data_IF_381893649960
#
_entry.id   IF_381893649960
#
_cell.length_a   1.000
_cell.length_b   1.000
_cell.length_c   1.000
_cell.angle_alpha   90.00
_cell.angle_beta   90.00
_cell.angle_gamma   90.00
#
_symmetry.space_group_name_H-M   'P 1'
#
loop_
_entity.id
_entity.type
_entity.pdbx_description
1 polymer ?
#
# COMPACT_ATOMS: atom_id res chain seq x y z
N UNK A 1 3.78 -5.48 -24.39
CA UNK A 1 2.66 -5.26 -23.23
C UNK A 1 3.97 -5.69 -22.21
N UNK A 2 3.81 -4.66 -20.88
CA UNK A 2 4.22 -4.24 -19.94
C UNK A 2 4.51 -4.82 -18.67
N UNK A 3 5.54 -5.71 -18.17
CA UNK A 3 5.58 -6.44 -16.82
C UNK A 3 6.80 -5.81 -16.44
N UNK A 4 6.66 -5.11 -14.84
CA UNK A 4 7.10 -6.71 -14.13
C UNK A 4 6.13 -6.34 -12.16
N UNK A 5 5.26 -6.51 -12.50
CA UNK A 5 4.50 -7.54 -11.13
C UNK A 5 4.41 -8.83 -11.39
N UNK A 6 4.42 -9.18 -12.62
CA UNK A 6 4.66 -10.79 -12.81
C UNK A 6 5.02 -11.79 -12.40
N UNK A 7 6.55 -11.89 -11.94
CA UNK A 7 7.08 -12.87 -11.03
C UNK A 7 6.51 -12.83 -9.66
N UNK A 8 6.50 -11.79 -9.52
CA UNK A 8 5.74 -11.78 -7.60
C UNK A 8 4.17 -12.22 -7.40
N UNK A 9 3.58 -11.61 -8.57
CA UNK A 9 2.17 -11.78 -8.29
C UNK A 9 1.76 -13.12 -8.40
N UNK A 10 2.68 -14.06 -9.32
CA UNK A 10 2.70 -15.61 -9.59
C UNK A 10 2.52 -16.56 -8.35
N UNK A 11 3.15 -16.53 -7.60
CA UNK A 11 2.89 -16.95 -6.18
C UNK A 11 1.96 -17.16 -5.66
N UNK A 12 1.41 -15.82 -5.49
CA UNK A 12 0.06 -15.40 -4.75
C UNK A 12 -1.30 -15.53 -5.77
N UNK A 13 -1.39 -15.02 -6.75
CA UNK A 13 -2.31 -15.69 -7.83
C UNK A 13 -2.47 -16.92 -7.97
N UNK A 14 -1.51 -17.62 -7.63
CA UNK A 14 -1.37 -19.27 -7.57
C UNK A 14 -1.70 -19.70 -6.50
N UNK A 15 -1.69 -19.20 -5.51
CA UNK A 15 -2.16 -19.58 -3.90
C UNK A 15 -3.65 -19.06 -3.61
N UNK A 16 -3.92 -17.66 -4.17
CA UNK A 16 -5.58 -17.42 -4.06
C UNK A 16 -6.21 -18.43 -4.77
N UNK A 17 -6.10 -18.72 -6.03
CA UNK A 17 -6.56 -19.22 -6.84
C UNK A 17 -7.09 -20.70 -5.70
N UNK A 18 -6.62 -21.53 -5.27
CA UNK A 18 -6.54 -22.62 -4.65
C UNK A 18 -8.34 -22.77 -4.08
N UNK A 19 -8.97 -21.87 -3.68
CA UNK A 19 -10.25 -22.02 -2.74
C UNK A 19 -11.18 -21.57 -3.98
N UNK A 20 -10.87 -21.63 -5.24
CA UNK A 20 -11.89 -21.50 -6.34
C UNK A 20 -12.57 -20.27 -6.00
N UNK A 21 -12.37 -19.01 -5.92
CA UNK A 21 -12.99 -17.95 -5.76
C UNK A 21 -11.70 -16.74 -6.10
N UNK A 22 -12.27 -16.51 -7.64
CA UNK A 22 -11.21 -15.59 -8.60
C UNK A 22 -11.11 -14.37 -7.80
N UNK A 23 -9.85 -13.81 -7.46
CA UNK A 23 -9.56 -12.52 -7.85
C UNK A 23 -8.69 -11.99 -8.45
N UNK A 24 -9.66 -10.96 -9.60
CA UNK A 24 -8.49 -10.77 -10.78
C UNK A 24 -7.70 -9.53 -10.81
N UNK A 25 -6.31 -9.39 -11.38
CA UNK A 25 -5.49 -8.57 -11.11
C UNK A 25 -5.39 -7.99 -12.11
N UNK A 26 -5.33 -6.68 -11.79
CA UNK A 26 -4.71 -5.71 -12.42
C UNK A 26 -3.48 -4.63 -12.64
N UNK A 27 -2.69 -5.12 -13.46
CA UNK A 27 -0.95 -4.32 -12.58
C UNK A 27 -0.75 -3.71 -13.69
N UNK A 28 -0.90 -2.02 -13.13
CA UNK A 28 -0.11 -0.63 -13.79
C UNK A 28 1.20 -0.68 -13.31
N UNK A 29 2.05 0.28 -14.20
CA UNK A 29 3.79 0.66 -13.65
C UNK A 29 3.43 2.20 -13.40
N UNK A 30 4.66 2.59 -12.59
CA UNK A 30 4.41 3.93 -12.69
C UNK A 30 5.09 4.95 -14.25
N UNK A 31 5.06 5.77 -13.77
CA UNK A 31 5.32 6.67 -14.98
C UNK A 31 6.86 7.19 -15.43
N UNK A 32 7.73 6.86 -14.50
CA UNK A 32 8.76 7.07 -13.90
C UNK A 32 9.72 6.17 -14.23
N UNK A 33 11.02 5.67 -15.02
CA UNK A 33 11.77 4.92 -14.98
C UNK A 33 12.51 5.15 -13.67
N UNK A 34 13.10 3.99 -12.58
CA UNK A 34 13.69 3.80 -11.76
C UNK A 34 14.56 2.76 -11.52
N UNK A 35 15.29 2.89 -10.69
CA UNK A 35 16.63 2.16 -10.57
C UNK A 35 16.12 1.13 -8.91
N UNK A 36 16.61 -0.08 -9.22
CA UNK A 36 16.75 -1.09 -7.77
C UNK A 36 17.35 -0.41 -6.75
N UNK A 37 16.74 -0.69 -5.49
CA UNK A 37 17.62 -0.54 -4.54
C UNK A 37 18.86 -1.88 -4.39
N UNK A 38 19.94 -1.74 -4.02
CA UNK A 38 20.89 -2.68 -3.54
C UNK A 38 20.25 -3.66 -2.67
N UNK A 39 19.98 -5.11 -3.25
CA UNK A 39 19.40 -6.47 -2.76
C UNK A 39 18.06 -6.64 -2.86
N UNK A 40 17.30 -5.98 -3.47
CA UNK A 40 16.45 -6.43 -4.36
C UNK A 40 16.34 -6.83 -5.76
N UNK A 41 17.75 -6.67 -6.57
CA UNK A 41 17.98 -7.67 -7.94
C UNK A 41 17.35 -8.98 -7.84
N UNK A 42 17.11 -9.68 -6.84
CA UNK A 42 16.62 -11.25 -6.68
C UNK A 42 15.03 -10.86 -6.67
N UNK A 43 14.53 -10.11 -6.92
CA UNK A 43 12.96 -10.19 -6.26
C UNK A 43 12.27 -9.43 -7.69
N UNK A 44 12.79 -8.20 -8.03
CA UNK A 44 12.37 -8.15 -9.13
C UNK A 44 13.28 -7.98 -10.61
N UNK A 45 12.60 -8.09 -12.03
CA UNK A 45 13.14 -8.14 -12.91
C UNK A 45 13.01 -6.35 -13.75
N UNK A 46 13.76 -5.97 -14.26
CA UNK A 46 13.12 -4.51 -14.99
C UNK A 46 12.44 -4.64 -16.09
N UNK A 47 12.23 -3.73 -16.59
CA UNK A 47 12.40 -2.08 -16.33
C UNK A 47 11.35 -2.09 -15.43
N UNK A 48 12.05 -1.04 -14.32
CA UNK A 48 11.67 -0.90 -12.91
C UNK A 48 10.82 1.10 -13.05
N UNK A 49 9.63 1.45 -12.46
CA UNK A 49 9.01 2.35 -12.61
C UNK A 49 8.45 2.78 -11.45
N UNK A 50 8.75 4.10 -11.00
CA UNK A 50 7.86 4.82 -9.99
C UNK A 50 7.00 5.68 -10.74
N UNK A 51 6.30 6.03 -9.26
CA UNK A 51 5.13 6.83 -9.37
C UNK A 51 5.86 8.84 -9.23
N UNK A 52 6.73 8.40 -8.52
CA UNK A 52 7.13 9.71 -7.79
C UNK A 52 8.21 10.07 -8.76
N UNK A 53 8.35 10.97 -9.31
CA UNK A 53 9.85 12.11 -9.95
C UNK A 53 10.43 12.40 -8.97
N UNK A 54 10.76 12.22 -7.85
CA UNK A 54 11.68 12.64 -7.10
C UNK A 54 12.46 11.54 -6.51
N UNK A 55 12.27 10.92 -6.50
CA UNK A 55 12.68 9.29 -5.82
C UNK A 55 13.57 8.50 -6.81
N UNK A 56 14.27 9.49 -7.75
CA UNK A 56 15.49 8.77 -8.26
C UNK A 56 16.67 8.74 -7.05
N UNK A 57 16.61 7.79 -7.23
CA UNK A 57 17.53 7.65 -5.34
C UNK A 57 18.80 6.31 -5.84
N UNK A 58 19.83 6.35 -6.14
CA UNK A 58 20.99 6.01 -6.11
C UNK A 58 21.02 5.24 -4.23
N UNK A 59 22.47 4.48 -3.97
CA UNK A 59 22.21 3.79 -3.13
C UNK A 59 23.53 4.79 -2.21
N UNK A 60 23.72 5.83 -2.62
CA UNK A 60 24.49 6.50 -2.27
C UNK A 60 23.58 7.84 -1.38
N UNK A 61 22.04 8.30 -1.95
CA UNK A 61 20.74 8.44 -1.55
C UNK A 61 20.21 8.00 -0.95
N UNK A 62 19.76 6.58 -0.74
CA UNK A 62 19.11 5.80 0.57
C UNK A 62 20.19 4.92 1.97
N UNK A 63 21.65 4.60 1.51
CA UNK A 63 22.11 3.87 2.45
C UNK A 63 22.59 5.02 3.70
N UNK A 64 22.25 6.13 3.82
CA UNK A 64 22.59 7.21 5.60
C UNK A 64 21.42 6.90 5.78
N UNK A 65 20.23 6.61 5.18
CA UNK A 65 18.77 6.85 5.31
C UNK A 65 18.32 5.60 6.21
N UNK A 66 19.05 4.33 5.68
CA UNK A 66 18.29 2.98 6.00
C UNK A 66 19.29 2.69 7.34
N UNK A 67 20.43 3.41 7.13
CA UNK A 67 21.36 2.70 7.91
C UNK A 67 21.57 3.28 9.09
N UNK A 68 21.15 5.35 9.20
CA UNK A 68 21.23 6.28 10.13
C UNK A 68 19.95 5.86 11.28
N UNK A 69 18.21 5.66 10.55
CA UNK A 69 17.06 5.31 10.86
C UNK A 69 17.25 4.02 11.95
N UNK A 70 18.19 3.34 12.12
CA UNK A 70 17.73 2.37 12.94
C UNK A 70 17.82 2.21 14.58
N UNK A 71 16.59 2.71 14.57
CA UNK A 71 15.54 2.99 15.64
C UNK A 71 14.58 2.05 15.96
N UNK A 72 14.92 0.97 15.76
CA UNK A 72 14.26 -0.66 16.51
C UNK A 72 13.06 -0.69 17.25
N UNK A 73 13.78 0.60 18.24
CA UNK A 73 12.48 0.96 19.75
C UNK A 73 11.73 2.29 19.32
N UNK A 74 11.81 2.96 18.02
CA UNK A 74 10.90 4.40 18.20
C UNK A 74 9.44 3.75 18.09
N UNK A 75 8.59 4.76 18.25
CA UNK A 75 7.24 4.75 17.80
C UNK A 75 7.07 4.90 16.20
N UNK A 76 6.68 4.27 15.96
CA UNK A 76 6.47 4.24 13.85
C UNK A 76 5.86 5.79 13.93
N UNK A 77 5.23 6.70 14.49
CA UNK A 77 5.08 7.83 13.93
C UNK A 77 6.41 8.84 14.29
N UNK A 78 7.30 8.84 15.42
CA UNK A 78 8.25 8.92 15.74
C UNK A 78 9.67 8.91 14.76
N UNK A 79 9.48 7.90 14.22
CA UNK A 79 10.58 7.42 13.06
C UNK A 79 10.23 8.19 11.79
N UNK A 80 8.54 7.95 11.50
CA UNK A 80 8.71 9.01 10.49
C UNK A 80 8.65 10.35 10.40
N UNK A 81 8.70 11.19 11.87
CA UNK A 81 8.95 12.57 12.00
C UNK A 81 10.41 12.70 11.51
N UNK A 82 11.53 11.50 12.31
CA UNK A 82 12.70 12.05 12.20
C UNK A 82 12.83 11.32 10.45
N UNK A 83 12.26 10.47 9.91
CA UNK A 83 12.76 10.37 8.94
C UNK A 83 12.35 11.44 7.53
N UNK A 84 11.53 12.42 8.02
CA UNK A 84 11.46 13.74 7.43
C UNK A 84 12.23 14.47 7.27
N UNK A 85 12.90 14.36 8.96
CA UNK A 85 13.54 15.78 9.38
C UNK A 85 15.32 15.28 8.83
N UNK A 86 15.17 14.14 8.59
CA UNK A 86 16.52 13.99 7.58
C UNK A 86 16.67 14.27 5.95
N UNK A 87 15.50 15.05 5.43
CA UNK A 87 15.81 15.58 4.49
C UNK A 87 15.31 14.93 3.16
N UNK A 88 14.62 14.05 3.58
CA UNK A 88 13.69 13.31 2.22
C UNK A 88 13.06 14.30 1.68
N UNK A 89 13.00 14.83 0.24
CA UNK A 89 12.09 15.81 -0.58
C UNK A 89 10.75 15.32 -0.49
N UNK A 90 10.05 16.18 0.08
CA UNK A 90 8.28 16.51 0.28
C UNK A 90 7.99 15.88 -0.78
N UNK A 91 7.40 14.50 -1.08
CA UNK A 91 6.96 14.26 -2.37
C UNK A 91 5.64 14.82 -2.89
N UNK A 92 5.65 15.27 -3.98
CA UNK A 92 4.33 15.99 -4.07
C UNK A 92 2.96 14.49 -4.60
N UNK A 93 2.32 13.96 -3.73
CA UNK A 93 1.50 12.64 -4.13
C UNK A 93 0.75 12.99 -5.61
N UNK A 94 0.09 14.33 -6.34
CA UNK A 94 -0.44 14.94 -6.88
C UNK A 94 -1.01 13.88 -8.25
N UNK A 95 0.35 13.66 -9.14
CA UNK A 95 -0.22 13.67 -10.21
C UNK A 95 0.14 11.82 -10.18
N UNK A 96 0.48 11.22 -8.96
CA UNK A 96 0.61 9.85 -9.20
C UNK A 96 -0.83 9.63 -8.47
N UNK A 97 -1.19 10.42 -7.46
CA UNK A 97 -2.63 10.03 -7.07
C UNK A 97 -4.11 10.29 -8.73
N UNK A 98 -3.70 11.28 -9.39
CA UNK A 98 -4.70 11.54 -10.13
C UNK A 98 -4.06 10.11 -11.09
N UNK A 99 -3.17 9.99 -11.33
CA UNK A 99 -2.98 9.12 -12.40
C UNK A 99 -3.60 7.14 -11.87
N UNK A 100 -3.51 6.81 -10.58
CA UNK A 100 -4.36 5.83 -10.22
C UNK A 100 -6.08 5.81 -10.46
N UNK A 101 -6.45 7.37 -10.02
CA UNK A 101 -7.50 7.86 -10.15
C UNK A 101 -8.00 7.72 -11.64
N UNK A 102 -7.87 7.91 -12.69
CA UNK A 102 -7.87 8.03 -14.21
C UNK A 102 -7.67 6.53 -14.65
N UNK A 103 -6.77 6.08 -14.10
CA UNK A 103 -6.64 4.83 -14.91
C UNK A 103 -8.24 3.72 -14.26
N UNK A 104 -8.25 3.86 -13.04
CA UNK A 104 -9.40 3.17 -12.74
C UNK A 104 -10.88 3.76 -12.75
N UNK A 105 -11.04 4.88 -12.91
CA UNK A 105 -12.10 5.52 -13.68
C UNK A 105 -12.14 5.12 -15.34
N UNK A 106 -11.40 4.82 -16.10
CA UNK A 106 -11.59 4.19 -17.29
C UNK A 106 -11.76 3.15 -17.53
N UNK A 107 -11.51 1.90 -16.42
CA UNK A 107 -12.14 0.35 -16.63
C UNK A 107 -13.36 0.23 -16.72
N UNK A 108 -13.77 -0.99 -17.70
CA UNK A 108 -15.12 -1.11 -17.65
C UNK A 108 -16.09 -1.05 -16.48
N UNK A 109 -15.25 -1.82 -15.28
CA UNK A 109 -15.64 -2.44 -14.03
C UNK A 109 -14.78 -2.09 -13.21
N UNK A 110 -15.62 -1.28 -12.03
CA UNK A 110 -15.18 -0.50 -10.85
C UNK A 110 -13.78 -1.72 -10.29
N UNK A 111 -13.08 -0.79 -9.81
CA UNK A 111 -11.80 -1.85 -9.08
C UNK A 111 -12.27 -2.06 -7.34
N UNK A 112 -12.51 -3.29 -7.21
CA UNK A 112 -13.18 -3.10 -5.30
C UNK A 112 -11.68 -3.23 -4.46
N UNK A 113 -10.34 -3.67 -5.32
CA UNK A 113 -9.30 -3.17 -4.06
C UNK A 113 -8.29 -3.01 -4.66
N UNK A 114 -7.48 -2.10 -3.83
CA UNK A 114 -5.74 -2.15 -4.51
C UNK A 114 -4.81 -2.12 -4.20
N UNK A 115 -3.59 -2.82 -4.27
CA UNK A 115 -2.44 -3.32 -3.67
C UNK A 115 -1.39 -2.33 -4.24
N UNK A 116 -0.88 -1.98 -3.32
CA UNK A 116 0.77 -1.30 -3.55
C UNK A 116 1.82 -1.77 -2.59
N UNK A 117 2.86 -2.05 -3.45
CA UNK A 117 4.12 -2.33 -2.76
C UNK A 117 4.97 -1.17 -2.19
N UNK A 118 6.16 -1.11 -1.24
CA UNK A 118 6.87 0.03 -1.19
C UNK A 118 6.11 1.38 -1.53
N UNK A 119 6.40 2.30 -2.15
CA UNK A 119 6.27 3.50 -2.91
C UNK A 119 4.47 3.28 -3.20
N UNK A 120 4.38 2.01 -4.27
CA UNK A 120 2.82 2.44 -4.24
C UNK A 120 1.88 2.05 -3.42
N UNK A 121 2.40 1.41 -1.97
CA UNK A 121 1.61 1.17 -1.02
C UNK A 121 1.09 2.85 -0.28
N UNK A 122 2.33 3.80 -0.52
CA UNK A 122 2.02 4.94 -0.08
C UNK A 122 1.01 5.89 -1.17
N UNK A 123 1.12 5.30 -2.56
CA UNK A 123 0.46 5.95 -3.36
C UNK A 123 -1.26 5.89 -3.10
N UNK A 124 -1.01 4.25 -2.88
CA UNK A 124 -2.45 3.74 -3.29
C UNK A 124 -3.60 4.51 -1.66
N UNK A 125 -2.46 4.23 -0.61
CA UNK A 125 -3.07 4.70 0.76
C UNK A 125 -3.09 6.35 0.71
N UNK A 126 -2.74 6.96 -0.03
CA UNK A 126 -2.97 8.50 -0.54
C UNK A 126 -4.00 8.93 -1.43
N UNK A 127 -4.61 7.50 -2.56
CA UNK A 127 -5.68 7.43 -3.18
C UNK A 127 -6.79 7.36 -2.68
N UNK A 128 -6.67 6.55 -1.96
CA UNK A 128 -8.15 5.94 -0.60
C UNK A 128 -8.14 7.44 0.24
N UNK A 129 -7.34 8.32 0.78
CA UNK A 129 -7.82 9.33 1.34
C UNK A 129 -8.13 10.26 0.84
N UNK A 130 -7.65 10.31 -0.85
CA UNK A 130 -8.48 11.64 -1.53
C UNK A 130 -10.11 11.09 -1.84
N UNK A 131 -10.16 9.61 -2.52
CA UNK A 131 -11.46 8.71 -2.71
C UNK A 131 -12.38 9.74 -1.61
N UNK A 132 -12.36 9.37 -0.39
CA UNK A 132 -12.91 9.48 0.69
C UNK A 132 -13.35 11.17 0.95
N UNK A 133 -12.06 12.16 0.66
CA UNK A 133 -12.54 13.29 0.78
C UNK A 133 -13.59 13.85 -0.28
N UNK A 134 -12.97 13.33 -1.15
CA UNK A 134 -13.96 13.80 -2.65
C UNK A 134 -15.06 13.41 -3.54
N UNK A 135 -15.33 12.19 -1.95
CA UNK A 135 -16.49 11.31 -2.34
C UNK A 135 -16.76 10.92 -3.27
N UNK A 136 -15.64 10.23 -3.93
CA UNK A 136 -15.40 9.11 -5.31
C UNK A 136 -16.16 8.18 -5.13
N UNK A 137 -16.92 8.10 -6.23
CA UNK A 137 -18.51 7.01 -6.11
C UNK A 137 -17.82 5.63 -6.70
N UNK A 138 -16.63 5.48 -7.37
CA UNK A 138 -15.63 4.34 -7.68
C UNK A 138 -14.22 4.15 -6.68
N UNK A 139 -14.75 4.42 -4.87
CA UNK A 139 -13.53 4.19 -4.57
C UNK A 139 -13.29 2.76 -4.57
N UNK A 140 -12.21 2.61 -3.59
CA UNK A 140 -11.47 1.17 -3.81
C UNK A 140 -12.43 1.40 -1.93
N UNK A 141 -12.85 -0.41 -2.02
CA UNK A 141 -13.43 -0.63 -0.72
C UNK A 141 -12.41 -1.83 0.13
N UNK A 142 -11.17 -2.30 -0.52
CA UNK A 142 -10.41 -2.65 0.29
C UNK A 142 -9.05 -2.48 -0.16
N UNK A 143 -7.96 -2.57 0.79
CA UNK A 143 -6.59 -1.90 0.24
C UNK A 143 -5.50 -3.36 1.02
N UNK A 144 -4.39 -3.37 0.23
CA UNK A 144 -3.30 -4.22 0.27
C UNK A 144 -2.05 -3.64 0.50
N UNK A 145 -1.34 -3.31 1.11
CA UNK A 145 0.15 -2.49 1.51
C UNK A 145 0.94 -3.62 1.69
N UNK A 146 1.98 -3.47 1.06
CA UNK A 146 3.01 -4.49 1.02
C UNK A 146 4.10 -3.48 1.73
N UNK A 147 5.10 -3.37 2.48
CA UNK A 147 6.06 -2.53 3.16
C UNK A 147 5.54 -0.67 2.65
N UNK A 148 4.58 -0.24 2.78
CA UNK A 148 4.12 0.79 2.84
C UNK A 148 4.37 2.08 3.90
N UNK A 149 4.33 3.19 3.08
CA UNK A 149 4.15 4.33 4.12
C UNK A 149 3.14 4.72 4.46
N UNK A 150 2.72 5.98 5.72
CA UNK A 150 1.77 6.63 5.85
C UNK A 150 1.09 7.70 4.39
N UNK A 151 0.02 7.78 4.14
CA UNK A 151 -0.73 8.21 2.85
C UNK A 151 0.03 9.95 2.89
N UNK A 152 0.09 11.03 2.35
CA UNK A 152 0.62 12.14 1.64
C UNK A 152 -0.85 13.09 1.08
N UNK A 153 -0.96 14.17 2.48
CA UNK A 153 -1.93 14.91 1.95
C UNK A 153 -1.72 15.90 0.87
N UNK A 154 -2.39 16.13 0.14
CA UNK A 154 -2.69 16.43 -1.54
C UNK A 154 -2.20 17.65 -1.54
N UNK A 155 -2.37 18.87 -0.31
CA UNK A 155 -2.53 20.24 -0.28
C UNK A 155 -1.55 20.18 0.21
N UNK A 156 -0.55 19.93 1.89
CA UNK A 156 0.09 20.19 2.62
C UNK A 156 2.17 19.32 1.97
N UNK A 157 1.10 18.30 1.11
CA UNK A 157 1.96 17.08 0.69
C UNK A 157 2.77 16.53 1.78
N UNK A 158 2.35 17.02 2.88
CA UNK A 158 2.53 16.22 4.18
C UNK A 158 2.20 14.38 4.27
N UNK A 159 3.23 13.79 4.80
CA UNK A 159 2.92 12.60 5.33
C UNK A 159 1.59 12.68 6.98
N UNK A 160 0.33 12.25 6.59
CA UNK A 160 -0.37 12.11 7.58
C UNK A 160 -0.29 10.80 8.86
N UNK A 161 0.29 11.47 9.85
CA UNK A 161 0.16 10.05 11.05
C UNK A 161 -0.93 10.41 11.89
N UNK A 162 -0.71 9.54 12.21
CA UNK A 162 -2.51 8.69 13.38
C UNK A 162 -2.32 9.44 14.74
N UNK A 163 -1.45 10.15 15.06
CA UNK A 163 -1.20 10.83 16.31
C UNK A 163 -1.15 12.78 16.07
N UNK A 164 -1.00 12.93 14.50
CA UNK A 164 -0.67 14.34 14.11
C UNK A 164 -2.04 14.79 13.36
N UNK A 165 -2.72 13.79 13.05
CA UNK A 165 -3.59 13.91 11.95
C UNK A 165 -5.52 13.39 12.40
N UNK A 166 -6.41 13.95 12.23
CA UNK A 166 -7.69 12.94 12.39
C UNK A 166 -7.93 12.39 11.24
N UNK A 167 -7.39 11.96 10.08
CA UNK A 167 -7.60 11.30 9.12
C UNK A 167 -7.53 10.03 9.69
N UNK A 168 -8.48 9.23 8.43
CA UNK A 168 -8.45 7.57 9.48
C UNK A 168 -8.66 6.87 7.65
N UNK A 169 -8.06 5.80 7.70
CA UNK A 169 -8.42 4.72 6.31
C UNK A 169 -9.75 3.44 7.04
N UNK A 170 -10.89 3.97 7.02
CA UNK A 170 -11.95 2.84 6.84
C UNK A 170 -12.42 1.70 6.28
N UNK A 171 -11.55 1.80 5.09
CA UNK A 171 -11.85 0.63 4.23
C UNK A 171 -10.90 -0.66 5.43
N UNK A 172 -11.53 -1.93 4.60
CA UNK A 172 -11.02 -3.28 5.25
C UNK A 172 -8.91 -3.22 4.63
N UNK A 173 -8.17 -3.55 5.55
CA UNK A 173 -6.97 -3.18 5.07
C UNK A 173 -5.88 -4.26 5.44
N UNK A 174 -4.71 -5.04 4.56
CA UNK A 174 -4.05 -5.98 4.87
C UNK A 174 -2.41 -5.03 5.10
N UNK A 175 -1.71 -5.12 6.16
CA UNK A 175 -0.56 -4.33 6.01
C UNK A 175 0.44 -5.71 6.02
N UNK A 176 1.04 -6.17 4.94
CA UNK A 176 2.23 -7.31 4.50
C UNK A 176 4.07 -6.66 4.84
N UNK A 177 3.68 -6.96 6.47
CA UNK A 177 5.51 -6.32 6.70
C UNK A 177 6.29 -7.34 6.65
N UNK A 178 7.74 -6.95 6.59
CA UNK A 178 9.42 -7.71 7.20
C UNK A 178 9.77 -7.61 8.13
N UNK A 179 9.61 -8.03 9.36
CA UNK A 179 10.39 -7.92 10.77
C UNK A 179 11.79 -7.68 10.62
N UNK A 180 12.27 -7.92 8.93
CA UNK A 180 13.97 -7.66 8.91
C UNK A 180 13.67 -6.71 8.29
N UNK A 181 12.52 -5.98 7.68
CA UNK A 181 12.27 -4.40 7.11
C UNK A 181 12.97 -3.50 7.68
N UNK A 182 14.05 -2.42 7.00
CA UNK A 182 14.81 -1.16 7.93
C UNK A 182 13.61 -0.46 8.08
N UNK A 183 12.81 -0.16 7.11
CA UNK A 183 11.51 0.46 6.86
C UNK A 183 10.26 0.03 7.83
N UNK A 184 10.18 -1.18 8.71
CA UNK A 184 9.15 -1.77 8.88
C UNK A 184 8.28 -0.64 10.09
N UNK A 185 8.77 0.55 10.89
CA UNK A 185 8.41 1.63 11.68
C UNK A 185 7.62 2.29 10.96
N UNK A 186 7.62 2.77 9.51
CA UNK A 186 6.79 3.06 8.28
C UNK A 186 5.23 2.71 7.50
N UNK A 187 5.58 1.10 7.84
CA UNK A 187 4.37 0.03 7.60
C UNK A 187 4.17 0.42 8.84
N UNK A 188 4.08 0.00 10.02
CA UNK A 188 3.47 0.37 11.19
C UNK A 188 2.73 1.77 11.33
N UNK A 189 2.95 2.71 11.23
CA UNK A 189 2.52 4.18 11.23
C UNK A 189 1.54 4.18 10.28
N UNK A 190 1.59 3.83 8.88
CA UNK A 190 0.87 3.48 8.08
C UNK A 190 -0.50 2.57 8.54
N UNK A 191 -0.31 1.53 9.28
CA UNK A 191 -1.41 0.26 9.65
C UNK A 191 -2.19 1.56 10.88
N UNK A 192 -1.58 2.28 11.78
CA UNK A 192 -1.92 3.15 12.82
C UNK A 192 -3.07 3.67 11.79
N UNK A 193 -2.99 4.19 10.67
CA UNK A 193 -3.99 5.36 10.29
C UNK A 193 -5.23 4.63 10.01
N UNK A 194 -4.80 2.84 9.94
CA UNK A 194 -5.95 2.36 9.26
C UNK A 194 -7.20 1.70 10.28
N UNK A 195 -8.01 1.65 10.19
CA UNK A 195 -9.20 1.31 10.95
C UNK A 195 -9.20 -0.16 11.88
N UNK A 196 -8.55 -0.26 12.80
CA UNK A 196 -8.33 -1.44 13.90
C UNK A 196 -8.87 -2.50 14.09
N UNK A 197 -10.18 -2.28 13.32
CA UNK A 197 -11.25 -3.46 13.91
C UNK A 197 -11.19 -4.17 12.40
N UNK A 198 -10.66 -3.47 11.22
CA UNK A 198 -10.40 -4.07 9.87
C UNK A 198 -9.16 -4.40 9.60
N UNK A 199 -8.13 -3.77 10.04
CA UNK A 199 -6.84 -3.79 9.83
C UNK A 199 -6.25 -4.82 9.96
N UNK A 200 -5.52 -5.85 8.78
CA UNK A 200 -4.70 -7.19 9.31
C UNK A 200 -3.42 -6.28 9.04
N UNK A 201 -2.47 -7.16 10.58
CA UNK A 201 -1.06 -7.02 10.39
C UNK A 201 -0.52 -8.24 10.33
N UNK A 202 0.35 -8.51 8.86
CA UNK A 202 0.88 -9.99 8.77
C UNK A 202 2.41 -9.82 8.52
N UNK A 203 3.11 -10.45 9.40
CA UNK A 203 5.23 -10.84 9.41
C UNK A 203 5.21 -11.68 9.00
N UNK A 204 5.87 -11.28 8.04
CA UNK A 204 6.50 -12.52 6.64
C UNK A 204 8.01 -12.76 6.97
N UNK A 205 8.52 -12.02 8.20
CA UNK A 205 9.70 -12.47 8.71
C UNK A 205 11.44 -11.80 8.11
N UNK A 206 10.89 -11.85 6.70
CA UNK A 206 11.91 -11.15 6.01
C UNK A 206 12.57 -9.53 5.22
N UNK A 207 13.30 -9.16 5.06
CA UNK A 207 13.40 -7.46 4.38
C UNK A 207 12.00 -6.70 3.74
N UNK A 208 12.70 -6.27 3.25
CA UNK A 208 11.59 -4.86 2.61
C UNK A 208 11.81 -5.68 1.01
N UNK A 209 11.02 -6.59 1.18
CA UNK A 209 10.66 -7.39 -0.24
C UNK A 209 9.13 -7.76 -0.22
N UNK A 210 8.82 -8.20 -1.57
CA UNK A 210 7.34 -9.39 -1.36
C UNK A 210 7.99 -10.47 -1.43
N UNK A 211 7.42 -10.73 -0.22
CA UNK A 211 7.51 -12.16 -0.09
C UNK A 211 7.24 -13.57 -1.17
N UNK A 212 8.16 -14.03 -1.24
CA UNK A 212 7.44 -15.28 -2.37
C UNK A 212 8.05 -16.79 -2.20
N UNK A 213 8.08 -17.37 -1.01
CA UNK A 213 8.10 -18.70 -0.25
C UNK A 213 6.60 -18.72 0.13
N UNK A 214 6.99 -20.29 0.18
CA UNK A 214 5.34 -20.87 0.41
C UNK A 214 4.62 -20.97 1.81
N UNK A 215 5.29 -20.37 3.04
CA UNK A 215 4.62 -19.90 4.23
C UNK A 215 4.44 -18.27 4.03
N UNK A 216 5.22 -17.64 3.60
CA UNK A 216 5.15 -16.32 3.90
C UNK A 216 3.09 -15.87 2.39
N UNK A 217 4.12 -16.79 1.50
CA UNK A 217 2.86 -16.61 0.44
C UNK A 217 1.36 -16.85 1.12
N UNK A 218 1.34 -18.12 1.73
CA UNK A 218 0.19 -18.49 2.28
C UNK A 218 -0.46 -17.74 2.99
N UNK A 219 0.17 -16.58 4.48
CA UNK A 219 0.04 -16.00 5.27
C UNK A 219 -0.17 -14.39 4.43
N UNK A 220 0.61 -14.37 2.81
CA UNK A 220 -0.05 -13.27 2.65
C UNK A 220 -1.80 -13.36 1.66
N UNK A 221 -1.76 -14.52 1.80
CA UNK A 221 -3.42 -14.64 0.66
C UNK A 221 -4.06 -14.62 1.51
N UNK A 222 -3.64 -15.78 2.87
CA UNK A 222 -4.57 -15.25 3.98
C UNK A 222 -5.49 -14.31 4.27
N UNK A 223 -4.52 -13.07 4.41
CA UNK A 223 -4.38 -12.06 4.89
C UNK A 223 -5.25 -11.17 3.48
N UNK A 224 -5.40 -11.12 2.47
CA UNK A 224 -5.90 -11.08 1.19
C UNK A 224 -7.52 -11.50 1.34
N UNK A 225 -6.98 -12.45 1.54
CA UNK A 225 -9.03 -13.15 1.52
C UNK A 225 -9.81 -12.09 2.77
N UNK A 226 -9.30 -12.21 3.86
CA UNK A 226 -9.99 -11.78 5.00
C UNK A 226 -10.21 -10.08 4.62
N UNK A 227 -9.30 -9.56 4.09
CA UNK A 227 -9.91 -7.78 3.47
C UNK A 227 -10.75 -8.37 2.13
N UNK A 228 -10.84 -9.54 1.65
CA UNK A 228 -11.93 -9.35 0.73
C UNK A 228 -13.52 -10.00 1.05
N UNK A 229 -13.22 -10.67 2.07
CA UNK A 229 -14.00 -11.08 2.87
C UNK A 229 -14.81 -9.95 3.73
N UNK A 230 -14.23 -9.39 4.61
CA UNK A 230 -14.69 -8.43 5.51
C UNK A 230 -14.99 -7.07 4.81
N UNK A 231 -14.82 -6.68 3.22
CA UNK A 231 -15.40 -5.82 1.96
C UNK A 231 -16.76 -6.17 1.88
N UNK A 232 -16.91 -7.81 1.59
CA UNK A 232 -18.44 -8.15 1.22
C UNK A 232 -19.40 -8.29 2.46
N UNK A 233 -18.74 -8.45 3.52
CA UNK A 233 -19.95 -8.08 4.88
C UNK A 233 -19.88 -6.99 4.50
N UNK A 234 -19.10 -5.66 4.47
CA UNK A 234 -19.84 -4.03 4.46
C UNK A 234 -20.85 -3.59 3.63
N UNK A 235 -20.16 -4.38 2.48
CA UNK A 235 -22.00 -4.10 1.54
C UNK A 235 -22.80 -4.46 1.84
N UNK A 236 -23.14 -5.73 2.10
CA UNK A 236 -24.69 -6.41 2.75
C UNK A 236 -24.98 -5.79 3.69
N UNK A 237 -24.13 -5.20 5.05
CA UNK A 237 -24.66 -4.45 5.87
C UNK A 237 -25.20 -2.61 5.58
N UNK A 238 -24.37 -2.07 4.60
CA UNK A 238 -25.18 -0.77 3.82
C UNK A 238 -26.26 -1.05 2.95
N UNK A 239 -26.30 -1.95 2.22
CA UNK A 239 -27.43 -2.21 1.55
C UNK A 239 -28.88 -2.50 2.37
N UNK A 240 -28.50 -3.31 3.65
CA UNK A 240 -30.12 -3.57 4.76
C UNK A 240 -30.47 -2.21 5.19
N UNK A 241 -29.60 -1.63 5.50
CA UNK A 241 -29.76 0.28 5.80
C UNK A 241 -30.83 1.31 5.06
N UNK A 242 -30.14 1.23 3.77
CA UNK A 242 -30.40 1.74 2.52
C UNK A 242 -31.98 1.32 2.14
N UNK A 243 -32.38 0.14 2.99
CA UNK A 243 -34.29 -0.53 2.66
C UNK A 243 -35.14 0.28 3.51
N UNK A 244 -35.01 0.79 4.62
CA UNK A 244 -35.77 1.31 5.33
C UNK A 244 -36.11 2.66 5.45
N UNK A 245 -37.56 2.46 4.93
CA UNK A 245 -38.53 3.76 4.96
C UNK A 245 -38.14 4.79 6.11
N UNK A 246 -37.92 5.80 6.04
CA UNK A 246 -38.03 7.16 7.32
C UNK A 246 -39.07 6.94 7.58
N UNK A 247 -38.95 6.43 8.56
CA UNK A 247 -40.61 6.66 9.63
C UNK A 247 -40.76 8.33 10.41
#
# INVERSE_FOLDING_TARGET
MPFVLLKIAAPIKRELAKDGKSIDFHCINGKTEAHLFLGSESSFEGPFYGYYDEIVSTLEDVAPWILTTSLLDAKPEDWMRKFRENGRPTVNPTAAVAYIQDYADHQSEPFDLVLGFSEGASVAASTIVHQARTHCLNAFKGAIFIGGYPPYDMESHRSLLADEDTTRIRIPTAHIVGSADPSRASSLALYNICDAETSILFDHDKGHIVPTDGKSTMGMAAAIREVRDGMLVARSHGSLVAGMPKL
#
